data_IF_771828786281
#
_entry.id   IF_771828786281
#
_cell.length_a   1.000
_cell.length_b   1.000
_cell.length_c   1.000
_cell.angle_alpha   90.00
_cell.angle_beta   90.00
_cell.angle_gamma   90.00
#
_symmetry.space_group_name_H-M   'P 1'
#
loop_
_entity.id
_entity.type
_entity.pdbx_description
1 polymer ?
#
# COMPACT_ATOMS: atom_id res chain seq x y z
N UNK A 1 13.55 38.35 16.42
CA UNK A 1 14.73 39.45 16.73
C UNK A 1 14.10 39.50 18.12
N UNK A 2 15.33 39.37 19.18
CA UNK A 2 15.45 39.37 20.26
C UNK A 2 15.69 40.71 20.70
N UNK A 3 14.74 41.95 20.84
CA UNK A 3 15.52 43.14 21.11
C UNK A 3 15.33 42.88 22.62
N UNK A 4 16.91 43.03 23.24
CA UNK A 4 17.61 42.85 24.17
C UNK A 4 17.35 43.92 24.48
N UNK A 5 16.41 44.24 25.39
CA UNK A 5 16.40 45.95 25.94
C UNK A 5 17.38 45.81 26.78
N UNK A 6 18.60 46.69 27.06
CA UNK A 6 19.29 46.76 28.11
C UNK A 6 18.69 46.98 29.43
N UNK A 7 19.05 46.50 30.82
CA UNK A 7 18.42 46.44 31.78
C UNK A 7 19.02 47.55 32.62
N UNK A 8 20.24 48.45 32.00
CA UNK A 8 20.36 49.62 32.61
C UNK A 8 19.21 51.19 31.97
N UNK A 9 18.30 50.58 31.03
CA UNK A 9 17.39 51.46 30.48
C UNK A 9 16.19 51.52 31.22
N UNK A 10 15.34 49.88 30.85
CA UNK A 10 14.52 49.63 31.89
C UNK A 10 14.24 50.07 33.16
N UNK A 11 15.46 50.05 34.17
CA UNK A 11 15.63 50.75 35.19
C UNK A 11 15.29 52.47 35.18
N UNK A 12 16.16 53.21 34.06
CA UNK A 12 16.18 54.44 34.28
C UNK A 12 14.35 54.61 33.55
N UNK A 13 13.80 53.85 33.00
CA UNK A 13 12.66 54.69 32.90
C UNK A 13 11.31 54.16 33.68
N UNK A 14 12.13 52.71 34.74
CA UNK A 14 11.13 52.78 35.68
C UNK A 14 11.57 53.62 36.59
N UNK A 15 12.24 54.58 37.32
CA UNK A 15 13.29 55.30 37.97
C UNK A 15 12.60 56.52 37.71
N UNK A 16 12.27 56.52 36.33
CA UNK A 16 11.80 58.38 36.14
C UNK A 16 9.91 57.86 36.04
N UNK A 17 9.48 56.62 35.67
CA UNK A 17 8.09 56.55 36.03
C UNK A 17 7.56 56.99 37.60
N UNK A 18 8.67 56.38 39.18
CA UNK A 18 7.91 56.49 39.83
C UNK A 18 8.18 58.18 40.63
N UNK A 19 9.64 58.62 40.13
CA UNK A 19 9.65 59.83 40.33
C UNK A 19 8.78 60.36 39.69
N UNK A 20 7.97 60.73 38.65
CA UNK A 20 6.80 61.05 37.98
C UNK A 20 5.59 60.78 38.55
N UNK A 21 5.09 59.69 39.45
CA UNK A 21 4.02 59.73 40.01
C UNK A 21 4.05 60.16 41.58
N UNK A 22 5.13 60.36 42.57
CA UNK A 22 5.97 60.91 43.30
C UNK A 22 5.35 62.01 43.38
N UNK A 23 6.03 63.17 42.27
CA UNK A 23 6.43 64.50 42.13
C UNK A 23 4.41 64.65 41.81
N UNK A 24 4.09 64.17 40.98
CA UNK A 24 2.59 64.01 40.67
C UNK A 24 1.42 63.91 41.97
N UNK A 25 1.50 63.06 42.74
CA UNK A 25 0.97 62.93 44.11
C UNK A 25 1.45 63.97 45.35
N UNK A 26 2.79 64.73 45.00
CA UNK A 26 2.78 65.76 45.81
C UNK A 26 2.57 67.19 45.52
N UNK A 27 2.46 67.39 44.36
CA UNK A 27 1.62 68.10 43.31
C UNK A 27 -0.13 68.39 43.63
N UNK A 28 -0.69 67.15 44.01
CA UNK A 28 -2.01 67.00 44.30
C UNK A 28 -1.94 66.94 45.65
N UNK A 29 -1.30 66.67 46.66
CA UNK A 29 -1.32 67.64 48.14
C UNK A 29 -1.13 69.15 48.15
N UNK A 30 -0.46 69.43 47.50
CA UNK A 30 0.02 70.97 47.63
C UNK A 30 -1.59 71.69 46.28
N UNK A 31 -1.95 70.77 45.43
CA UNK A 31 -3.46 71.20 44.88
C UNK A 31 -4.49 71.58 46.33
N UNK A 32 -4.90 70.54 46.82
CA UNK A 32 -5.13 70.07 47.75
C UNK A 32 -5.71 71.52 49.22
N UNK A 33 -4.41 71.79 48.85
CA UNK A 33 -4.40 73.04 50.27
C UNK A 33 -4.56 74.31 49.89
N UNK A 34 -4.18 74.75 48.29
CA UNK A 34 -4.27 76.28 47.50
C UNK A 34 -5.84 76.16 46.93
N UNK A 35 -6.27 75.20 46.05
CA UNK A 35 -7.68 75.24 45.40
C UNK A 35 -8.81 74.08 45.75
N UNK A 36 -9.36 73.94 46.55
CA UNK A 36 -10.17 72.17 47.06
C UNK A 36 -11.24 72.12 45.67
N UNK A 37 -11.46 73.19 44.78
CA UNK A 37 -12.74 72.62 43.93
C UNK A 37 -11.95 72.20 42.79
N UNK A 38 -10.78 72.86 42.73
CA UNK A 38 -9.95 72.17 41.57
C UNK A 38 -9.17 70.60 41.74
N UNK A 39 -9.00 70.61 42.93
CA UNK A 39 -8.11 69.26 43.70
C UNK A 39 -9.10 68.34 43.68
N UNK A 40 -10.22 68.09 43.33
CA UNK A 40 -11.86 66.96 42.96
C UNK A 40 -11.83 67.05 41.70
N UNK A 41 -11.62 68.52 40.72
CA UNK A 41 -12.09 68.01 39.44
C UNK A 41 -10.65 67.59 38.24
N UNK A 42 -9.38 67.59 39.14
CA UNK A 42 -8.30 66.46 38.87
C UNK A 42 -8.39 65.71 39.33
N UNK A 43 -8.99 65.44 40.67
CA UNK A 43 -8.65 63.89 40.83
C UNK A 43 -9.18 63.07 40.39
N UNK A 44 -10.56 62.94 39.42
CA UNK A 44 -12.17 62.74 38.79
C UNK A 44 -11.19 62.24 37.60
N UNK A 45 -10.38 63.56 36.90
CA UNK A 45 -9.96 63.58 35.72
C UNK A 45 -8.31 62.46 35.84
N UNK A 46 -7.79 62.01 37.00
CA UNK A 46 -7.05 61.00 36.97
C UNK A 46 -7.61 59.95 37.23
N UNK A 47 -8.57 59.74 38.11
CA UNK A 47 -9.14 58.76 37.85
C UNK A 47 -10.00 57.90 36.92
N UNK A 48 -10.46 59.20 36.18
CA UNK A 48 -11.00 58.46 34.52
C UNK A 48 -9.76 58.22 33.38
N UNK A 49 -8.81 58.94 33.52
CA UNK A 49 -7.64 58.93 32.67
C UNK A 49 -7.03 57.57 32.84
N UNK A 50 -6.92 57.18 34.48
CA UNK A 50 -6.55 55.82 35.30
C UNK A 50 -7.07 54.37 34.37
N UNK A 51 -8.49 54.75 34.67
CA UNK A 51 -9.45 53.94 34.37
C UNK A 51 -9.54 53.22 32.81
N UNK A 52 -9.50 54.71 31.92
CA UNK A 52 -9.14 54.18 30.44
C UNK A 52 -8.20 53.62 29.86
N UNK A 53 -6.87 53.80 30.17
CA UNK A 53 -5.47 53.47 30.30
C UNK A 53 -5.48 52.02 30.82
N UNK A 54 -5.86 51.79 32.24
CA UNK A 54 -6.26 50.54 32.58
C UNK A 54 -7.99 49.41 31.19
N UNK A 55 -8.28 49.68 31.01
CA UNK A 55 -9.11 49.70 29.71
C UNK A 55 -7.99 48.78 28.54
N UNK A 56 -7.82 50.40 27.96
CA UNK A 56 -6.61 50.37 26.39
C UNK A 56 -5.56 49.35 26.61
N UNK A 57 -5.21 49.25 27.93
CA UNK A 57 -4.35 47.86 28.43
C UNK A 57 -4.69 46.57 28.26
N UNK A 58 -5.76 46.61 28.69
CA UNK A 58 -6.99 44.99 28.75
C UNK A 58 -7.28 44.92 27.29
N UNK A 59 -7.50 45.66 26.71
CA UNK A 59 -7.84 45.68 24.79
C UNK A 59 -7.06 45.35 24.22
N UNK A 60 -5.68 45.98 24.87
CA UNK A 60 -3.86 45.90 23.78
C UNK A 60 -3.84 44.31 24.24
N UNK A 61 -4.06 43.70 25.30
CA UNK A 61 -3.14 42.29 25.67
C UNK A 61 -4.58 41.46 25.22
N UNK A 62 -5.67 41.83 25.49
CA UNK A 62 -6.12 40.43 24.68
C UNK A 62 -6.01 40.57 23.24
N UNK A 63 -6.02 41.42 22.49
CA UNK A 63 -5.64 41.87 21.35
C UNK A 63 -4.38 40.70 20.39
N UNK A 64 -3.38 40.71 21.53
CA UNK A 64 -2.28 40.09 21.33
C UNK A 64 -2.56 38.73 20.69
N UNK A 65 -3.38 37.83 21.39
CA UNK A 65 -3.55 36.28 20.85
C UNK A 65 -4.58 36.65 19.96
N UNK A 66 -5.04 37.76 19.32
CA UNK A 66 -5.74 37.66 17.90
C UNK A 66 -4.99 37.99 16.81
N UNK A 67 -3.99 39.39 17.04
CA UNK A 67 -2.79 39.37 16.20
C UNK A 67 -1.94 38.72 15.72
N UNK A 68 -1.62 37.57 17.02
CA UNK A 68 -0.13 37.18 16.97
C UNK A 68 -0.72 35.32 16.71
N UNK A 69 -0.90 35.32 15.11
CA UNK A 69 -1.26 33.61 14.91
C UNK A 69 0.42 32.80 14.39
N UNK A 70 0.54 31.69 15.08
CA UNK A 70 1.78 30.93 15.29
C UNK A 70 1.48 30.08 14.18
N UNK A 71 1.79 29.89 13.01
CA UNK A 71 2.08 28.81 12.07
C UNK A 71 3.18 27.77 12.23
N UNK A 72 3.03 26.74 12.57
CA UNK A 72 3.97 25.29 13.28
C UNK A 72 4.64 25.16 11.66
N UNK A 73 6.00 24.76 12.43
CA UNK A 73 6.70 23.77 10.77
C UNK A 73 5.39 22.95 9.76
N UNK A 74 6.09 22.63 8.86
CA UNK A 74 5.01 21.87 8.26
C UNK A 74 3.78 22.45 7.52
N UNK A 75 3.48 23.84 8.01
CA UNK A 75 2.50 24.44 7.99
C UNK A 75 2.16 25.71 6.89
N UNK A 76 1.18 26.60 6.23
CA UNK A 76 1.09 27.46 5.34
C UNK A 76 0.18 27.83 5.31
N UNK A 77 -0.09 29.75 6.14
CA UNK A 77 -1.16 30.43 6.11
C UNK A 77 -1.71 30.78 4.59
N UNK A 78 -3.16 31.18 5.01
CA UNK A 78 -3.74 31.56 3.86
C UNK A 78 -4.25 33.31 4.45
N UNK A 79 -4.27 34.29 4.23
CA UNK A 79 -4.63 35.42 4.69
C UNK A 79 -6.19 35.40 4.02
N UNK A 80 -7.17 35.82 4.94
CA UNK A 80 -8.39 36.43 3.69
C UNK A 80 -8.71 38.03 4.70
N UNK A 81 -8.63 38.85 3.68
CA UNK A 81 -8.63 40.16 4.71
C UNK A 81 -10.59 40.81 4.32
N UNK A 82 -10.80 41.32 5.51
CA UNK A 82 -11.90 41.54 5.68
C UNK A 82 -12.51 42.80 4.67
N UNK A 83 -11.81 43.11 4.76
CA UNK A 83 -11.42 45.64 4.46
C UNK A 83 -11.01 45.11 2.82
N UNK A 84 -11.49 45.20 1.89
CA UNK A 84 -10.94 45.85 0.67
C UNK A 84 -10.25 44.86 -0.17
N UNK A 85 -10.00 43.50 0.40
CA UNK A 85 -9.01 42.54 -0.47
C UNK A 85 -8.93 41.38 -0.42
N UNK A 86 -10.29 41.07 0.03
CA UNK A 86 -10.81 39.27 -0.20
C UNK A 86 -9.77 38.33 0.27
N UNK A 87 -9.17 37.29 -0.06
CA UNK A 87 -8.25 36.34 0.09
C UNK A 87 -7.18 36.65 -0.77
N UNK A 88 -6.19 37.05 -0.37
CA UNK A 88 -4.77 37.42 -0.58
C UNK A 88 -4.13 35.77 -0.91
N UNK A 89 -3.75 36.37 -2.24
CA UNK A 89 -3.42 35.01 -3.12
C UNK A 89 -1.56 35.51 -3.98
N UNK A 90 -1.01 36.53 -3.39
CA UNK A 90 0.11 36.62 -3.88
C UNK A 90 1.31 35.90 -3.60
N UNK A 91 1.50 35.35 -2.28
CA UNK A 91 2.24 34.81 -1.57
C UNK A 91 1.71 34.06 -0.67
N UNK A 92 1.66 32.79 -0.02
CA UNK A 92 1.29 32.13 1.41
C UNK A 92 2.33 32.44 2.52
N UNK A 93 1.88 32.62 3.43
CA UNK A 93 2.29 33.51 4.71
C UNK A 93 3.10 31.47 5.46
N UNK A 94 4.40 31.77 5.58
CA UNK A 94 5.44 30.83 5.57
C UNK A 94 5.73 30.53 7.38
N UNK A 95 6.37 29.01 7.88
CA UNK A 95 6.37 28.96 9.37
C UNK A 95 6.83 30.06 9.51
N UNK A 96 5.98 30.34 11.02
CA UNK A 96 6.60 31.27 12.09
C UNK A 96 5.09 32.10 12.84
N UNK A 97 5.94 33.14 13.17
CA UNK A 97 4.60 34.19 14.14
C UNK A 97 4.00 35.07 12.82
N UNK A 98 3.04 35.05 12.75
CA UNK A 98 2.66 36.12 11.54
C UNK A 98 1.77 37.23 12.14
N UNK A 99 1.50 38.29 12.10
CA UNK A 99 0.69 39.42 12.37
C UNK A 99 -0.28 39.53 11.67
N UNK A 100 -1.67 39.81 11.67
CA UNK A 100 -2.84 39.74 11.60
C UNK A 100 -3.90 40.65 11.79
N UNK A 101 -4.33 41.35 11.43
CA UNK A 101 -5.09 42.29 12.11
C UNK A 101 -6.47 41.76 12.63
N UNK A 102 -6.95 42.04 13.65
CA UNK A 102 -7.85 41.61 14.32
C UNK A 102 -9.25 40.84 13.75
N UNK A 103 -9.58 41.80 12.44
CA UNK A 103 -10.40 41.47 11.63
C UNK A 103 -10.12 40.57 10.44
N UNK A 104 -8.88 40.12 10.49
CA UNK A 104 -8.59 39.11 8.75
C UNK A 104 -7.86 37.90 9.72
N UNK A 105 -8.72 36.66 8.62
CA UNK A 105 -8.69 35.39 9.08
C UNK A 105 -7.51 34.85 8.52
N UNK A 106 -6.86 33.23 9.19
CA UNK A 106 -5.76 33.18 8.75
C UNK A 106 -5.90 31.83 8.92
N UNK A 107 -6.06 31.40 7.68
CA UNK A 107 -6.33 29.79 7.93
C UNK A 107 -5.24 29.05 7.18
N UNK A 108 -4.98 27.98 8.25
CA UNK A 108 -4.01 27.33 8.11
C UNK A 108 -4.59 25.48 7.52
N UNK A 109 -2.94 25.21 6.94
CA UNK A 109 -2.93 23.92 5.51
C UNK A 109 -1.53 23.63 6.03
N UNK A 110 -1.79 22.15 6.25
CA UNK A 110 -0.82 21.47 6.07
C UNK A 110 0.00 21.40 4.46
N UNK A 111 1.58 21.39 4.57
CA UNK A 111 2.26 21.32 3.70
C UNK A 111 2.87 19.69 3.30
N UNK A 112 2.45 19.26 4.60
CA UNK A 112 3.19 17.66 4.72
C UNK A 112 2.30 16.83 4.01
N UNK A 113 3.41 15.71 3.73
CA UNK A 113 2.75 14.31 2.76
C UNK A 113 1.83 13.92 3.82
N UNK A 114 0.30 13.44 2.92
CA UNK A 114 -0.93 13.29 3.36
C UNK A 114 -1.55 12.18 2.76
N UNK A 115 -2.37 11.46 3.44
CA UNK A 115 -3.10 10.00 3.33
C UNK A 115 -4.32 10.24 3.03
N UNK A 116 -5.20 10.41 2.26
CA UNK A 116 -6.70 9.82 2.73
C UNK A 116 -6.97 8.30 1.88
N UNK A 117 -8.04 7.92 2.36
CA UNK A 117 -8.60 6.69 2.17
C UNK A 117 -9.84 7.26 1.45
N UNK A 118 -10.34 6.28 0.69
CA UNK A 118 -11.78 6.65 0.10
C UNK A 118 -12.04 5.07 -0.17
N UNK A 119 -13.22 5.11 -0.03
CA UNK A 119 -14.23 3.76 -0.77
C UNK A 119 -15.19 4.17 -1.71
N UNK A 120 -14.84 3.38 -3.11
CA UNK A 120 -15.19 3.02 -4.33
C UNK A 120 -15.91 2.26 -4.81
N UNK A 121 -17.97 2.37 -5.05
CA UNK A 121 -17.91 1.46 -5.48
C UNK A 121 -18.07 1.88 -7.39
N UNK A 122 -17.59 0.81 -7.80
CA UNK A 122 -17.21 0.72 -9.26
C UNK A 122 -18.00 -0.72 -9.73
N UNK A 123 -18.38 -0.76 -11.12
CA UNK A 123 -18.77 -1.72 -11.74
C UNK A 123 -17.75 -2.08 -12.89
N UNK A 124 -17.48 -3.50 -13.13
CA UNK A 124 -16.29 -4.07 -13.58
C UNK A 124 -17.04 -3.87 -15.16
N UNK A 125 -15.56 -4.49 -15.98
CA UNK A 125 -16.52 -5.33 -17.84
C UNK A 125 -17.43 -6.09 -18.10
N UNK A 126 -17.68 -6.94 -16.76
CA UNK A 126 -18.41 -8.07 -16.99
C UNK A 126 -19.36 -7.37 -16.17
N UNK A 127 -19.83 -6.19 -15.70
CA UNK A 127 -20.96 -5.46 -14.60
C UNK A 127 -21.13 -6.16 -13.67
N UNK A 128 -19.59 -6.71 -13.25
CA UNK A 128 -19.91 -6.95 -11.51
C UNK A 128 -20.05 -5.59 -10.65
N UNK A 129 -20.26 -5.65 -10.06
CA UNK A 129 -20.45 -4.82 -8.46
C UNK A 129 -19.39 -4.77 -7.77
N UNK A 130 -18.30 -4.12 -7.42
CA UNK A 130 -17.06 -4.25 -7.07
C UNK A 130 -17.02 -3.01 -5.62
N UNK A 131 -16.08 -3.48 -4.60
CA UNK A 131 -16.25 -2.28 -4.09
C UNK A 131 -14.23 -1.80 -3.49
N UNK A 132 -14.23 -0.86 -3.79
CA UNK A 132 -12.22 -0.82 -4.28
C UNK A 132 -12.30 0.32 -2.61
N UNK A 133 -11.03 -0.25 -1.80
CA UNK A 133 -10.82 0.79 -0.99
C UNK A 133 -9.47 1.30 -1.31
N UNK A 134 -9.17 2.77 -1.52
CA UNK A 134 -8.19 3.20 -2.43
C UNK A 134 -7.61 4.77 -1.33
N UNK A 135 -6.09 4.02 -1.39
CA UNK A 135 -5.64 4.87 -0.73
C UNK A 135 -4.93 6.14 -1.53
N UNK A 136 -4.83 7.25 -1.23
CA UNK A 136 -4.65 8.98 -2.29
C UNK A 136 -3.43 9.17 -1.15
N UNK A 137 -2.30 9.44 -1.57
CA UNK A 137 -1.36 9.96 -1.36
C UNK A 137 -1.08 11.38 -1.67
N UNK A 138 -1.19 13.01 -1.03
CA UNK A 138 -1.49 13.55 -1.51
C UNK A 138 -0.78 15.08 -0.96
N UNK A 139 -0.16 16.04 -1.51
CA UNK A 139 0.30 17.35 -0.86
C UNK A 139 -0.25 18.57 -1.65
N UNK A 140 -0.62 19.76 -0.72
CA UNK A 140 -0.94 20.80 -1.40
C UNK A 140 0.56 21.17 -1.72
N UNK A 141 0.41 22.37 -3.10
CA UNK A 141 1.49 22.68 -3.63
C UNK A 141 1.68 24.13 -2.95
N UNK A 142 3.10 24.31 -1.99
CA UNK A 142 2.67 25.45 -1.12
C UNK A 142 2.50 27.05 -1.75
N UNK A 143 3.37 26.84 -2.71
CA UNK A 143 3.19 28.05 -3.59
C UNK A 143 1.50 28.70 -4.03
N UNK A 144 0.99 27.75 -4.30
CA UNK A 144 -0.19 27.95 -4.85
C UNK A 144 -1.57 27.10 -3.92
N UNK A 145 -1.48 27.16 -2.41
CA UNK A 145 -2.01 27.08 -1.69
C UNK A 145 -3.19 28.29 -1.46
N UNK A 146 -2.78 29.49 -1.52
CA UNK A 146 -3.40 30.82 -1.48
C UNK A 146 -4.79 30.90 -2.53
N UNK A 147 -4.68 29.73 -3.91
CA UNK A 147 -5.30 29.76 -4.90
C UNK A 147 -6.54 28.66 -4.96
N UNK A 148 -5.72 27.54 -4.49
CA UNK A 148 -6.67 26.54 -3.77
C UNK A 148 -7.73 26.94 -2.64
N UNK A 149 -7.20 27.59 -2.11
CA UNK A 149 -8.34 28.22 -0.54
C UNK A 149 -9.27 29.00 -1.22
N UNK A 150 -8.93 29.97 -2.57
CA UNK A 150 -9.70 30.78 -3.02
C UNK A 150 -10.87 30.50 -3.59
N UNK A 151 -10.28 29.24 -4.44
CA UNK A 151 -11.14 28.56 -5.76
C UNK A 151 -12.11 27.49 -5.55
N UNK A 152 -11.37 26.52 -4.59
CA UNK A 152 -11.58 25.43 -3.77
C UNK A 152 -12.72 25.60 -2.52
N UNK A 153 -11.03 25.58 -1.49
CA UNK A 153 -11.88 25.96 0.09
C UNK A 153 -10.31 25.28 0.64
N UNK A 154 -10.84 24.96 2.29
CA UNK A 154 -10.39 24.45 2.87
C UNK A 154 -10.68 22.63 2.81
N UNK A 155 -12.00 22.48 2.19
CA UNK A 155 -12.19 21.29 2.48
C UNK A 155 -11.86 20.56 0.61
N UNK A 156 -10.63 21.14 0.24
CA UNK A 156 -10.15 20.67 -1.35
C UNK A 156 -10.42 19.03 -1.68
N UNK A 157 -9.81 18.43 -0.31
CA UNK A 157 -10.03 17.28 -0.48
C UNK A 157 -11.26 16.46 -0.87
N UNK A 158 -12.05 16.40 -0.01
CA UNK A 158 -13.35 16.14 -0.44
C UNK A 158 -14.58 16.78 -1.69
N UNK A 159 -13.82 18.10 -1.76
CA UNK A 159 -14.50 18.85 -2.92
C UNK A 159 -13.88 18.51 -4.07
N UNK A 160 -12.53 18.45 -4.55
CA UNK A 160 -11.92 18.19 -5.72
C UNK A 160 -11.56 16.99 -5.90
N UNK A 161 -10.55 16.33 -4.63
CA UNK A 161 -9.85 15.26 -4.82
C UNK A 161 -10.46 14.11 -4.95
N UNK A 162 -10.70 13.80 -4.03
CA UNK A 162 -11.99 13.02 -3.79
C UNK A 162 -12.90 12.01 -5.38
N UNK A 163 -13.86 13.33 -5.28
CA UNK A 163 -14.74 12.96 -6.75
C UNK A 163 -13.89 12.72 -7.86
N UNK A 164 -12.57 13.30 -8.07
CA UNK A 164 -11.67 13.27 -8.97
C UNK A 164 -11.38 11.67 -9.02
N UNK A 165 -10.73 11.55 -8.24
CA UNK A 165 -10.31 9.89 -8.26
C UNK A 165 -11.21 8.90 -8.07
N UNK A 166 -12.46 9.14 -7.79
CA UNK A 166 -13.67 8.28 -7.51
C UNK A 166 -13.97 8.10 -9.10
N UNK A 167 -13.78 8.83 -9.68
CA UNK A 167 -14.40 9.28 -11.40
C UNK A 167 -13.87 8.64 -11.77
N UNK A 168 -12.08 8.73 -12.12
CA UNK A 168 -11.40 8.10 -12.60
C UNK A 168 -11.10 6.70 -12.35
N UNK A 169 -11.47 6.15 -11.20
CA UNK A 169 -11.14 4.91 -10.02
C UNK A 169 -12.60 4.29 -11.75
N UNK A 170 -14.35 4.56 -11.31
CA UNK A 170 -15.44 3.82 -11.85
C UNK A 170 -14.73 4.11 -13.33
N UNK A 171 -14.26 4.81 -13.81
CA UNK A 171 -14.12 5.05 -15.55
C UNK A 171 -13.00 3.76 -15.73
N UNK A 172 -11.80 3.84 -15.34
CA UNK A 172 -10.82 2.80 -15.30
C UNK A 172 -11.11 1.07 -14.76
N UNK A 173 -11.68 1.20 -13.94
CA UNK A 173 -12.31 -0.15 -13.53
C UNK A 173 -13.55 -0.72 -14.71
N UNK A 174 -14.15 0.00 -15.17
CA UNK A 174 -14.93 -0.55 -16.28
C UNK A 174 -14.58 -1.33 -17.65
N UNK A 175 -13.22 -0.67 -17.56
CA UNK A 175 -12.50 -1.45 -18.74
C UNK A 175 -11.74 -2.98 -18.04
N UNK A 176 -11.61 -3.27 -16.96
CA UNK A 176 -10.99 -4.43 -16.40
C UNK A 176 -12.18 -5.65 -15.67
N UNK A 177 -11.86 -6.65 -15.77
CA UNK A 177 -12.46 -8.08 -15.11
C UNK A 177 -11.68 -8.09 -13.53
N UNK A 178 -12.78 -8.38 -13.00
CA UNK A 178 -12.70 -8.57 -11.36
C UNK A 178 -11.12 -9.24 -11.52
N UNK A 179 -10.99 -10.12 -12.00
CA UNK A 179 -9.72 -11.24 -11.87
C UNK A 179 -8.61 -9.98 -11.88
N UNK A 180 -8.55 -9.15 -13.13
CA UNK A 180 -7.20 -8.25 -13.58
C UNK A 180 -7.10 -7.51 -12.35
N UNK A 181 -7.99 -6.84 -11.13
CA UNK A 181 -8.25 -6.16 -10.54
C UNK A 181 -7.46 -6.32 -9.41
N UNK A 182 -7.95 -7.44 -8.83
CA UNK A 182 -7.58 -7.91 -8.48
C UNK A 182 -6.29 -9.01 -7.87
N UNK A 183 -5.55 -9.52 -9.40
CA UNK A 183 -5.14 -10.61 -9.46
C UNK A 183 -3.36 -9.76 -10.03
N UNK A 184 -2.52 -10.71 -10.84
CA UNK A 184 -1.83 -10.17 -11.58
C UNK A 184 -1.43 -8.57 -12.13
N UNK A 185 -2.59 -8.28 -12.94
CA UNK A 185 -2.66 -7.21 -13.66
C UNK A 185 -2.75 -5.32 -12.57
N UNK A 186 -2.42 -6.17 -11.11
CA UNK A 186 -3.43 -4.81 -10.32
C UNK A 186 -2.15 -4.13 -10.30
N UNK A 187 -0.92 -3.95 -10.37
CA UNK A 187 0.27 -3.32 -10.16
C UNK A 187 -0.02 -2.27 -11.94
N UNK A 188 -0.50 -3.14 -12.76
CA UNK A 188 -0.68 -2.21 -14.04
C UNK A 188 -1.95 -1.08 -14.37
N UNK A 189 -3.29 -1.51 -13.26
CA UNK A 189 -4.11 -0.74 -13.20
C UNK A 189 -3.78 -0.13 -12.35
N UNK A 190 -3.49 0.13 -11.20
CA UNK A 190 -2.81 1.20 -10.50
C UNK A 190 -2.10 2.17 -10.53
N UNK A 191 -0.93 1.65 -11.99
CA UNK A 191 -0.26 3.31 -12.82
C UNK A 191 -0.92 3.47 -13.48
N UNK A 192 -2.23 2.77 -14.08
CA UNK A 192 -3.17 3.26 -15.46
C UNK A 192 -4.03 4.37 -14.52
N UNK A 193 -4.28 4.41 -13.08
CA UNK A 193 -5.09 4.85 -12.33
C UNK A 193 -4.51 6.10 -12.19
N UNK A 194 -3.35 5.82 -11.83
CA UNK A 194 -2.47 7.01 -10.86
C UNK A 194 -2.20 8.41 -12.42
N UNK A 195 -2.27 7.51 -13.41
CA UNK A 195 -1.62 8.71 -14.72
C UNK A 195 -3.09 9.64 -14.70
N UNK A 196 -3.99 8.21 -15.10
CA UNK A 196 -5.45 9.04 -15.04
C UNK A 196 -5.88 10.07 -14.11
N UNK A 197 -5.76 9.93 -13.24
CA UNK A 197 -6.26 10.81 -12.03
C UNK A 197 -5.43 11.64 -11.97
N UNK A 198 -4.51 11.83 -12.22
CA UNK A 198 -2.93 13.58 -12.56
C UNK A 198 -3.57 14.07 -13.51
N UNK A 199 -3.53 13.63 -14.71
CA UNK A 199 -4.11 14.14 -15.93
C UNK A 199 -6.16 14.66 -15.54
N UNK A 200 -6.89 13.84 -15.31
CA UNK A 200 -7.67 14.63 -14.99
C UNK A 200 -7.88 15.99 -13.81
N UNK A 201 -7.12 15.78 -12.79
CA UNK A 201 -6.89 16.85 -11.93
C UNK A 201 -6.59 17.87 -12.43
N UNK A 202 -5.17 17.45 -13.57
CA UNK A 202 -4.81 19.01 -14.07
C UNK A 202 -5.46 19.91 -15.48
N UNK A 203 -6.44 18.80 -15.81
CA UNK A 203 -7.52 19.81 -16.66
C UNK A 203 -8.44 19.99 -16.00
N UNK A 204 -9.14 19.68 -15.00
CA UNK A 204 -9.83 20.19 -13.65
C UNK A 204 -9.27 21.68 -13.57
N UNK A 205 -7.57 21.61 -12.59
CA UNK A 205 -7.37 22.67 -11.99
C UNK A 205 -6.65 23.75 -13.27
N UNK A 206 -6.78 23.24 -14.81
CA UNK A 206 -6.45 24.54 -15.82
C UNK A 206 -7.95 25.29 -16.01
N UNK A 207 -8.82 24.40 -15.90
CA UNK A 207 -10.04 25.09 -15.84
C UNK A 207 -10.75 26.10 -14.91
N UNK A 208 -10.00 25.70 -13.88
CA UNK A 208 -10.59 26.74 -12.88
C UNK A 208 -9.51 27.81 -12.68
N UNK A 209 -8.13 28.01 -13.63
CA UNK A 209 -7.41 28.82 -13.17
C UNK A 209 -7.95 29.51 -14.41
N UNK A 210 -8.48 29.21 -15.47
CA UNK A 210 -8.66 29.87 -16.68
C UNK A 210 -10.07 30.66 -16.71
N UNK A 211 -10.67 30.24 -15.93
CA UNK A 211 -11.95 30.83 -15.17
C UNK A 211 -12.21 32.26 -14.35
N UNK A 212 -10.74 32.47 -14.01
CA UNK A 212 -10.11 33.41 -12.64
C UNK A 212 -9.64 34.22 -13.87
N UNK A 213 -8.92 33.91 -14.92
CA UNK A 213 -8.54 35.02 -15.61
C UNK A 213 -7.39 35.08 -15.04
N UNK A 214 -6.11 34.20 -14.39
CA UNK A 214 -5.04 34.15 -13.48
C UNK A 214 -4.23 33.91 -14.59
N UNK A 215 -3.35 34.76 -15.26
CA UNK A 215 -2.07 34.04 -15.70
C UNK A 215 -1.10 32.94 -15.32
N UNK A 216 -1.60 32.44 -14.70
CA UNK A 216 -0.06 30.92 -14.12
C UNK A 216 -1.03 29.72 -14.74
N UNK A 217 0.44 29.83 -16.02
CA UNK A 217 0.42 28.80 -16.44
C UNK A 217 1.07 27.83 -16.26
N UNK A 218 0.09 26.41 -15.95
CA UNK A 218 1.14 25.44 -16.23
C UNK A 218 1.16 24.64 -14.79
N UNK A 219 0.71 25.24 -13.81
CA UNK A 219 1.02 24.74 -12.07
C UNK A 219 -0.21 24.02 -11.62
N UNK A 220 0.58 22.89 -10.83
CA UNK A 220 -0.66 21.92 -10.10
C UNK A 220 -1.24 22.83 -8.96
N UNK A 221 -2.17 22.66 -8.53
CA UNK A 221 -2.46 22.95 -7.02
C UNK A 221 -2.15 22.03 -6.13
N UNK A 222 -2.46 20.53 -6.24
CA UNK A 222 -2.14 19.28 -5.43
C UNK A 222 -1.75 18.61 -6.23
N UNK A 223 -0.35 18.43 -5.49
CA UNK A 223 0.16 17.05 -6.21
C UNK A 223 0.14 15.42 -5.41
N UNK A 224 -0.52 14.65 -6.29
CA UNK A 224 -0.39 13.42 -6.29
C UNK A 224 0.83 13.00 -6.55
N UNK A 225 1.10 12.13 -4.76
CA UNK A 225 2.70 10.97 -5.38
C UNK A 225 2.33 9.83 -5.31
N UNK A 226 1.13 9.00 -4.80
CA UNK A 226 1.02 7.75 -5.05
C UNK A 226 -0.84 7.24 -4.95
N UNK A 227 -1.16 6.33 -5.26
CA UNK A 227 -2.42 6.19 -5.43
C UNK A 227 -2.30 4.46 -5.45
N UNK A 228 -2.76 3.98 -4.07
CA UNK A 228 -2.86 2.81 -3.69
C UNK A 228 -3.94 1.83 -3.62
N UNK A 229 -4.21 0.88 -4.52
CA UNK A 229 -5.85 -0.39 -3.99
C UNK A 229 -5.26 -0.92 -2.86
N UNK A 230 -6.26 -0.45 -1.91
CA UNK A 230 -6.17 -1.86 -0.64
C UNK A 230 -6.30 -2.76 -0.66
N UNK A 231 -7.64 -2.62 -0.68
CA UNK A 231 -8.51 -3.67 -1.03
C UNK A 231 -10.00 -4.01 -2.02
N UNK A 232 -9.94 -5.14 -2.47
CA UNK A 232 -11.28 -5.26 -3.43
C UNK A 232 -11.92 -5.92 -3.11
N UNK A 233 -13.69 -5.36 -2.59
CA UNK A 233 -13.96 -6.33 -2.18
C UNK A 233 -15.19 -6.59 -3.18
N UNK A 234 -15.45 -8.14 -3.30
CA UNK A 234 -16.60 -8.92 -4.44
C UNK A 234 -17.03 -10.13 -3.66
N UNK A 235 -18.02 -10.24 -4.13
CA UNK A 235 -18.95 -10.85 -3.58
C UNK A 235 -18.59 -12.45 -3.03
N UNK A 236 -18.96 -12.83 -2.55
CA UNK A 236 -18.28 -14.50 -2.14
C UNK A 236 -18.88 -15.02 -3.19
N UNK A 237 -19.64 -15.55 -3.58
CA UNK A 237 -19.76 -16.18 -5.24
C UNK A 237 -19.00 -16.48 -6.46
N UNK A 238 -18.26 -15.25 -6.93
CA UNK A 238 -18.30 -14.85 -7.43
C UNK A 238 -16.29 -15.58 -7.29
N UNK A 239 -15.67 -14.78 -5.98
CA UNK A 239 -14.53 -15.02 -5.36
C UNK A 239 -14.53 -16.17 -5.26
N UNK A 240 -15.34 -17.49 -4.67
CA UNK A 240 -15.40 -18.83 -4.96
C UNK A 240 -15.28 -19.43 -6.19
N UNK A 241 -15.96 -18.80 -7.46
CA UNK A 241 -15.97 -19.01 -8.97
C UNK A 241 -14.17 -18.69 -9.76
N UNK A 242 -14.08 -17.60 -9.06
CA UNK A 242 -12.77 -17.62 -9.64
C UNK A 242 -11.48 -18.53 -9.11
N UNK A 243 -11.54 -18.73 -7.83
CA UNK A 243 -10.82 -19.75 -7.40
C UNK A 243 -10.73 -21.19 -7.43
N UNK A 244 -11.97 -21.67 -7.90
CA UNK A 244 -12.78 -22.81 -8.73
C UNK A 244 -12.36 -23.12 -10.10
N UNK A 245 -12.21 -21.83 -10.98
CA UNK A 245 -11.56 -21.45 -12.32
C UNK A 245 -9.89 -21.67 -12.34
N UNK A 246 -9.40 -20.76 -11.02
CA UNK A 246 -8.14 -20.78 -11.41
C UNK A 246 -7.49 -22.49 -10.88
N UNK A 247 -8.38 -22.88 -9.92
CA UNK A 247 -7.87 -24.08 -9.96
C UNK A 247 -7.91 -25.53 -10.90
N UNK A 248 -9.27 -25.53 -11.72
CA UNK A 248 -9.41 -26.27 -12.86
C UNK A 248 -8.36 -25.82 -14.46
N UNK A 249 -7.62 -24.64 -14.17
CA UNK A 249 -6.91 -24.24 -15.26
C UNK A 249 -5.57 -24.67 -14.24
N UNK A 250 -5.18 -24.64 -13.30
CA UNK A 250 -3.96 -25.06 -12.42
C UNK A 250 -4.01 -26.84 -12.77
N UNK A 251 -5.34 -27.66 -12.53
CA UNK A 251 -5.41 -28.85 -12.97
C UNK A 251 -5.37 -29.74 -14.62
N UNK A 252 -5.92 -28.33 -15.64
CA UNK A 252 -5.67 -29.11 -16.95
C UNK A 252 -4.21 -28.46 -17.06
N UNK A 253 -3.23 -27.52 -16.65
CA UNK A 253 -1.91 -27.33 -16.66
C UNK A 253 -1.22 -28.45 -16.01
N UNK A 254 -1.20 -29.33 -15.09
CA UNK A 254 -0.94 -30.47 -14.68
C UNK A 254 -0.91 -31.70 -15.66
N UNK A 255 -2.56 -32.09 -16.41
CA UNK A 255 -2.34 -32.67 -17.35
C UNK A 255 -1.99 -32.82 -18.75
N UNK A 256 -1.79 -31.60 -18.77
CA UNK A 256 -1.20 -31.18 -20.36
C UNK A 256 0.52 -31.78 -20.23
N UNK A 257 0.88 -31.04 -19.05
CA UNK A 257 2.26 -31.48 -18.68
C UNK A 257 2.36 -33.44 -18.73
N UNK A 258 1.36 -34.11 -17.71
CA UNK A 258 1.51 -35.10 -17.76
C UNK A 258 1.30 -36.23 -18.91
N UNK A 259 0.78 -35.50 -19.94
CA UNK A 259 0.40 -36.61 -20.99
C UNK A 259 1.75 -35.81 -21.96
N UNK A 260 2.50 -34.86 -22.19
CA UNK A 260 3.57 -34.48 -22.84
C UNK A 260 4.48 -35.21 -22.06
N UNK A 261 4.99 -35.76 -20.81
CA UNK A 261 5.76 -36.64 -20.20
C UNK A 261 5.35 -38.39 -21.00
N UNK A 262 4.38 -38.60 -21.08
CA UNK A 262 3.84 -39.63 -21.19
C UNK A 262 4.23 -40.23 -22.51
N UNK A 263 4.12 -39.00 -23.53
CA UNK A 263 4.76 -38.76 -25.03
C UNK A 263 6.10 -38.77 -25.49
N UNK A 264 6.57 -38.33 -24.21
CA UNK A 264 8.07 -38.63 -24.78
C UNK A 264 8.92 -39.41 -24.02
N UNK A 265 8.15 -40.47 -23.15
CA UNK A 265 8.58 -41.90 -22.55
C UNK A 265 7.85 -43.02 -23.14
N UNK A 266 6.81 -42.71 -24.29
CA UNK A 266 6.32 -43.29 -25.58
C UNK A 266 7.49 -43.26 -26.64
N UNK A 267 8.11 -42.35 -26.83
CA UNK A 267 8.82 -42.18 -28.18
C UNK A 267 10.42 -42.28 -27.25
N UNK A 268 10.93 -42.56 -26.18
CA UNK A 268 11.63 -42.50 -25.88
C UNK A 268 11.86 -44.06 -25.86
N UNK A 269 10.98 -45.22 -25.42
CA UNK A 269 10.65 -46.95 -25.63
C UNK A 269 10.68 -47.25 -27.41
N UNK A 270 9.93 -46.19 -28.09
CA UNK A 270 10.01 -46.79 -29.24
C UNK A 270 11.43 -46.58 -30.23
N UNK A 271 11.98 -45.66 -29.51
CA UNK A 271 14.30 -45.11 -30.00
C UNK A 271 14.52 -46.20 -29.16
N UNK A 272 14.29 -46.76 -28.37
CA UNK A 272 14.84 -47.78 -27.49
C UNK A 272 14.65 -49.66 -27.92
N UNK A 273 12.90 -49.45 -28.47
CA UNK A 273 12.91 -51.11 -29.40
C UNK A 273 13.57 -50.53 -30.96
N UNK A 274 13.54 -49.63 -31.58
CA UNK A 274 14.28 -49.69 -33.01
C UNK A 274 15.72 -49.64 -32.96
N UNK A 275 16.69 -49.08 -31.18
CA UNK A 275 17.98 -49.06 -31.67
C UNK A 275 18.01 -50.68 -31.55
N UNK A 276 17.19 -51.44 -30.35
CA UNK A 276 17.52 -53.07 -30.00
C UNK A 276 17.25 -53.75 -31.51
N UNK A 277 16.41 -53.65 -32.10
CA UNK A 277 15.82 -54.01 -33.59
C UNK A 277 16.96 -54.35 -34.24
N UNK A 278 17.24 -52.49 -34.64
CA UNK A 278 18.87 -52.22 -35.93
C UNK A 278 20.00 -53.27 -35.21
N UNK A 279 20.44 -52.94 -33.93
CA UNK A 279 21.38 -53.60 -33.32
C UNK A 279 21.16 -55.51 -33.18
N UNK A 280 20.23 -55.78 -33.15
CA UNK A 280 19.81 -57.61 -33.17
C UNK A 280 20.07 -57.72 -35.05
N UNK A 281 19.60 -56.85 -35.97
CA UNK A 281 19.31 -57.01 -37.42
C UNK A 281 20.89 -56.77 -37.79
N UNK A 282 21.86 -55.88 -37.24
CA UNK A 282 23.60 -55.80 -37.68
C UNK A 282 24.16 -56.53 -37.20
N UNK A 283 23.71 -57.33 -35.92
CA UNK A 283 24.78 -58.27 -34.85
C UNK A 283 24.57 -59.62 -35.63
N UNK A 284 22.80 -60.12 -36.31
CA UNK A 284 22.68 -61.46 -36.73
C UNK A 284 23.23 -61.35 -37.60
N UNK A 285 24.15 -60.91 -38.82
CA UNK A 285 25.06 -61.43 -39.79
C UNK A 285 26.10 -61.44 -39.36
N UNK A 286 26.75 -61.02 -38.32
CA UNK A 286 27.87 -61.61 -37.93
C UNK A 286 27.90 -62.27 -36.39
N UNK A 287 27.06 -63.04 -36.08
CA UNK A 287 27.05 -64.15 -34.91
C UNK A 287 26.87 -65.40 -36.03
N UNK A 288 28.34 -65.67 -35.86
CA UNK A 288 28.56 -67.21 -35.94
C UNK A 288 28.27 -68.04 -34.61
N UNK A 289 28.06 -69.05 -35.13
CA UNK A 289 27.87 -70.08 -33.79
C UNK A 289 29.06 -70.29 -33.35
N UNK A 290 30.42 -70.15 -33.40
CA UNK A 290 31.54 -70.28 -32.68
C UNK A 290 31.74 -68.82 -31.84
N UNK A 291 31.07 -67.62 -31.66
CA UNK A 291 30.70 -66.55 -31.54
C UNK A 291 30.12 -66.33 -30.43
N UNK A 292 28.76 -67.30 -30.58
CA UNK A 292 27.67 -67.60 -29.38
C UNK A 292 28.62 -68.61 -28.33
N UNK A 293 29.16 -69.48 -28.83
CA UNK A 293 29.91 -70.08 -27.64
C UNK A 293 31.05 -69.98 -27.21
N UNK A 294 31.80 -68.86 -27.54
CA UNK A 294 33.18 -67.99 -26.96
C UNK A 294 32.42 -67.27 -26.13
N UNK A 295 31.28 -66.60 -26.38
CA UNK A 295 30.92 -65.86 -25.41
C UNK A 295 30.51 -66.86 -24.07
N UNK A 296 29.71 -67.29 -24.50
CA UNK A 296 29.28 -68.54 -23.81
C UNK A 296 30.29 -68.87 -22.69
N UNK A 297 31.59 -69.21 -23.12
CA UNK A 297 32.54 -69.63 -22.59
C UNK A 297 33.39 -68.69 -21.54
N UNK A 298 33.15 -67.03 -22.05
CA UNK A 298 33.79 -66.45 -21.32
C UNK A 298 32.97 -65.64 -20.26
N UNK A 299 31.38 -65.87 -20.45
CA UNK A 299 30.56 -65.47 -19.42
C UNK A 299 30.72 -66.60 -18.35
N UNK A 300 30.70 -67.48 -18.58
CA UNK A 300 31.16 -69.17 -17.63
C UNK A 300 32.52 -68.82 -16.71
N UNK A 301 33.90 -68.47 -17.70
CA UNK A 301 35.05 -68.01 -17.45
C UNK A 301 34.77 -66.61 -16.47
N UNK A 302 33.82 -65.96 -16.30
CA UNK A 302 34.02 -64.10 -15.21
C UNK A 302 32.69 -65.24 -14.15
N UNK A 303 31.98 -65.85 -14.49
CA UNK A 303 31.21 -66.78 -13.67
C UNK A 303 32.51 -67.51 -12.37
N UNK A 304 33.33 -68.00 -12.99
CA UNK A 304 33.83 -68.67 -12.10
C UNK A 304 34.94 -68.33 -11.67
N UNK A 305 35.82 -67.16 -12.21
CA UNK A 305 36.15 -66.13 -11.33
C UNK A 305 35.76 -64.87 -10.08
N UNK A 306 34.48 -65.33 -10.03
CA UNK A 306 33.95 -64.75 -8.94
C UNK A 306 34.11 -65.37 -7.42
N UNK A 307 33.79 -64.78 -6.19
CA UNK A 307 34.91 -65.39 -5.11
C UNK A 307 33.95 -66.15 -4.87
N UNK A 308 32.71 -66.35 -4.95
CA UNK A 308 31.43 -67.63 -4.54
C UNK A 308 31.29 -68.91 -4.75
N UNK A 309 31.49 -69.87 -4.51
CA UNK A 309 31.57 -71.38 -4.42
C UNK A 309 30.22 -71.83 -5.50
N UNK A 310 30.06 -72.09 -6.62
CA UNK A 310 29.05 -72.41 -7.55
C UNK A 310 29.59 -73.93 -8.28
N UNK A 311 28.49 -74.57 -8.46
CA UNK A 311 28.38 -75.79 -9.11
C UNK A 311 27.94 -75.72 -10.60
N UNK A 312 28.45 -75.83 -11.44
CA UNK A 312 27.93 -75.24 -12.78
C UNK A 312 28.17 -77.02 -13.64
N UNK A 313 27.07 -77.53 -13.87
CA UNK A 313 26.61 -79.01 -14.55
C UNK A 313 26.37 -78.62 -16.00
N UNK A 314 27.13 -78.84 -17.21
CA UNK A 314 27.23 -78.32 -18.45
C UNK A 314 26.37 -80.13 -19.29
N UNK A 315 24.93 -79.83 -19.27
CA UNK A 315 24.65 -80.84 -20.51
C UNK A 315 25.19 -81.21 -20.98
N UNK A 316 25.35 -82.62 -21.29
CA UNK A 316 26.20 -83.90 -22.53
C UNK A 316 25.34 -83.23 -23.91
N UNK A 317 24.20 -82.11 -24.26
CA UNK A 317 23.72 -82.04 -25.74
C UNK A 317 24.53 -81.07 -26.85
N UNK A 318 24.21 -81.34 -27.53
CA UNK A 318 25.02 -81.13 -28.44
C UNK A 318 25.07 -79.23 -29.02
N UNK A 319 24.36 -78.66 -27.64
CA UNK A 319 24.60 -77.20 -27.85
C UNK A 319 25.29 -76.53 -26.22
N UNK A 320 25.49 -77.43 -26.02
CA UNK A 320 26.68 -77.20 -24.42
C UNK A 320 26.25 -76.20 -23.46
N UNK A 321 25.22 -75.38 -23.59
CA UNK A 321 24.71 -74.62 -22.41
C UNK A 321 24.26 -75.13 -20.86
N UNK A 322 24.98 -73.84 -19.87
CA UNK A 322 24.95 -74.30 -19.14
C UNK A 322 23.44 -74.44 -18.30
N UNK A 323 23.09 -75.48 -17.67
CA UNK A 323 21.90 -76.06 -16.99
C UNK A 323 21.90 -75.34 -15.60
N UNK A 324 20.95 -74.44 -15.84
CA UNK A 324 20.84 -73.19 -14.39
C UNK A 324 19.96 -74.33 -13.26
N UNK A 325 20.53 -75.01 -12.19
CA UNK A 325 19.36 -75.59 -11.30
C UNK A 325 19.12 -74.83 -10.38
N UNK A 326 17.79 -74.51 -10.30
CA UNK A 326 17.48 -73.90 -8.65
C UNK A 326 17.25 -74.99 -8.11
N UNK A 327 18.64 -74.65 -6.88
CA UNK A 327 18.87 -74.89 -5.57
C UNK A 327 17.34 -74.51 -4.74
N UNK A 328 16.32 -74.17 -4.81
CA UNK A 328 15.37 -74.20 -3.88
C UNK A 328 14.68 -75.18 -3.62
N UNK A 329 15.20 -76.18 -2.78
CA UNK A 329 14.26 -77.15 -2.31
C UNK A 329 13.22 -76.78 -1.81
N UNK A 330 11.68 -77.47 -2.16
CA UNK A 330 10.60 -77.59 -1.43
C UNK A 330 10.92 -77.87 -0.14
N UNK A 331 10.81 -76.56 1.11
CA UNK A 331 11.05 -76.49 2.14
C UNK A 331 9.54 -76.09 2.36
N UNK A 332 8.60 -77.24 3.08
CA UNK A 332 7.70 -76.87 3.65
C UNK A 332 7.50 -76.05 3.63
N UNK A 333 6.01 -74.90 3.87
CA UNK A 333 5.54 -73.62 3.97
C UNK A 333 5.26 -73.91 5.34
N UNK A 334 5.58 -73.87 6.26
CA UNK A 334 5.39 -73.70 7.70
C UNK A 334 4.80 -72.17 7.73
N UNK A 335 3.97 -71.95 7.86
CA UNK A 335 3.05 -70.60 7.69
C UNK A 335 3.85 -69.51 8.40
N UNK A 336 4.59 -68.41 8.14
CA UNK A 336 4.91 -67.18 8.56
C UNK A 336 3.40 -66.42 8.82
N UNK A 337 3.45 -65.99 10.32
CA UNK A 337 2.59 -65.22 10.63
C UNK A 337 1.82 -64.09 10.18
N UNK A 338 0.45 -63.94 10.44
CA UNK A 338 -0.24 -63.01 10.26
C UNK A 338 -0.02 -62.28 11.43
N UNK A 339 0.20 -60.50 10.42
CA UNK A 339 0.83 -59.51 11.41
C UNK A 339 -1.18 -59.03 11.32
N UNK A 340 -1.62 -58.79 12.90
CA UNK A 340 -3.01 -58.55 12.68
C UNK A 340 -3.66 -57.00 12.20
N UNK A 341 -2.63 -56.20 11.34
CA UNK A 341 -3.08 -54.65 11.49
C UNK A 341 -3.00 -54.29 9.86
N UNK A 342 -3.23 -55.05 8.95
CA UNK A 342 -3.48 -54.24 7.87
C UNK A 342 -4.92 -54.69 7.30
N UNK A 343 -5.82 -53.23 7.90
CA UNK A 343 -6.98 -53.73 7.29
C UNK A 343 -7.41 -53.02 5.88
N UNK A 344 -7.86 -53.14 5.17
CA UNK A 344 -8.17 -52.69 3.79
C UNK A 344 -9.35 -51.50 3.58
N UNK A 345 -9.07 -50.91 3.01
CA UNK A 345 -9.79 -50.18 2.88
C UNK A 345 -10.64 -49.98 1.24
N UNK A 346 -11.42 -50.56 1.09
CA UNK A 346 -12.36 -50.60 0.28
C UNK A 346 -14.07 -50.96 0.93
N UNK A 347 -15.50 -50.45 1.23
CA UNK A 347 -16.67 -50.50 0.54
C UNK A 347 -17.30 -49.90 2.01
N UNK A 348 -18.05 -48.78 1.93
CA UNK A 348 -18.45 -47.89 2.94
C UNK A 348 -19.86 -47.09 1.86
N UNK A 349 -21.18 -47.32 1.34
CA UNK A 349 -21.66 -46.25 0.85
C UNK A 349 -22.56 -45.90 1.75
N UNK A 350 -23.49 -44.85 1.74
CA UNK A 350 -23.93 -43.77 2.83
C UNK A 350 -24.60 -43.42 3.74
N UNK A 351 -24.09 -42.76 4.98
CA UNK A 351 -25.29 -42.97 5.85
C UNK A 351 -25.69 -41.54 5.81
N UNK A 352 -26.80 -41.08 5.82
CA UNK A 352 -27.60 -39.42 6.04
C UNK A 352 -27.67 -39.41 7.59
N UNK A 353 -27.88 -38.05 8.25
CA UNK A 353 -27.79 -37.98 8.88
C UNK A 353 -29.01 -37.42 9.73
N UNK A 354 -29.52 -37.69 11.26
CA UNK A 354 -30.96 -37.83 11.56
C UNK A 354 -29.98 -37.28 12.81
N UNK A 355 -31.14 -35.86 13.33
CA UNK A 355 -30.85 -34.72 14.28
C UNK A 355 -30.86 -34.91 15.67
N UNK A 356 -29.78 -34.17 16.66
CA UNK A 356 -29.96 -34.34 17.52
C UNK A 356 -31.17 -33.24 18.15
N UNK A 357 -32.04 -33.63 18.37
CA UNK A 357 -32.97 -32.34 19.72
C UNK A 357 -32.31 -32.58 21.04
N UNK A 358 -32.18 -31.63 21.66
CA UNK A 358 -31.65 -31.65 22.61
C UNK A 358 -32.59 -30.50 23.51
N UNK A 359 -33.42 -30.53 25.01
CA UNK A 359 -34.03 -29.11 25.53
C UNK A 359 -33.01 -27.93 25.61
#
# INVERSE_FOLDING_TARGET
>A
MNINISGDFALLVAGGLILALILSNLLMRVLKRYKPKWHKRILSWRFRAGVTLLILLFIAVALVKIIFIKVDSGQVGVLWKRIGGGTFVEHPFYEGTVLVYPWDTLTIYSSRFQTATTQVHAITSEGLRIQLDITVRYRPVVEHIPYLHKLVGADYLDEMVIPEVASAVRMIVSDYTAEQVYGHQRLEVQARLLNTVLKELQLQEKTILEQENSTMQGHNLVNLDDMLIRQVDVPDKVHNAIISKVNQMYLNQEYEMRLEVAKKEAERKKTEAQGIADFQETVSGGISETYLRWRGIEATIELAKSNNAKVVVIGSGKDGLPLILNTEGSTYALPASVNPNATDPQSQEPQTPNATKSK
#
